data_IF_658374466613
#
_entry.id   IF_658374466613
#
_cell.length_a   1.000
_cell.length_b   1.000
_cell.length_c   1.000
_cell.angle_alpha   90.00
_cell.angle_beta   90.00
_cell.angle_gamma   90.00
#
_symmetry.space_group_name_H-M   'P 1'
#
loop_
_entity.id
_entity.type
_entity.pdbx_description
1 polymer ?
#
# COMPACT_ATOMS: atom_id res chain seq x y z
N UNK A 1 -14.30 22.00 64.55
CA UNK A 1 -14.73 22.09 63.30
C UNK A 1 -13.24 22.88 62.94
N UNK A 2 -12.50 22.37 62.55
CA UNK A 2 -11.62 21.02 61.53
C UNK A 2 -10.57 20.21 61.92
N UNK A 3 -10.53 19.35 62.04
CA UNK A 3 -8.95 18.45 61.96
C UNK A 3 -8.82 18.29 60.68
N UNK A 4 -7.88 19.18 59.87
CA UNK A 4 -7.13 18.59 58.60
C UNK A 4 -5.99 17.66 59.09
N UNK A 5 -6.13 16.64 59.07
CA UNK A 5 -4.84 15.72 59.33
C UNK A 5 -4.31 15.32 57.77
N UNK A 6 -3.37 15.94 57.16
CA UNK A 6 -2.82 15.93 56.08
C UNK A 6 -1.88 14.34 55.95
N UNK A 7 -2.49 13.98 55.01
CA UNK A 7 -2.19 12.54 54.59
C UNK A 7 -1.23 13.06 53.73
N UNK A 8 -0.34 13.32 53.88
CA UNK A 8 1.67 13.44 52.93
C UNK A 8 2.18 11.61 52.85
N UNK A 9 2.35 11.82 51.48
CA UNK A 9 2.93 10.90 51.79
C UNK A 9 4.41 10.76 52.26
N UNK A 10 4.87 9.52 53.12
CA UNK A 10 5.79 9.46 53.70
C UNK A 10 7.00 10.30 52.76
N UNK A 11 7.75 11.44 53.70
CA UNK A 11 8.87 12.04 52.49
C UNK A 11 10.19 11.30 52.69
N UNK A 12 10.66 10.20 53.34
CA UNK A 12 11.58 9.61 53.14
C UNK A 12 11.69 8.29 53.00
N UNK A 13 11.18 7.84 51.32
CA UNK A 13 11.41 6.62 50.66
C UNK A 13 13.09 6.33 51.21
N UNK A 14 13.59 6.00 52.34
CA UNK A 14 14.87 5.04 51.78
C UNK A 14 15.23 3.52 51.36
N UNK A 15 15.52 4.66 49.61
CA UNK A 15 15.92 3.47 48.77
C UNK A 15 17.71 3.38 48.78
N UNK A 16 18.00 2.52 49.79
CA UNK A 16 19.70 2.11 49.54
C UNK A 16 19.81 1.93 48.23
N UNK A 17 20.11 2.36 47.31
CA UNK A 17 21.13 2.09 46.57
C UNK A 17 22.36 1.91 47.18
N UNK A 18 22.56 0.98 47.41
CA UNK A 18 24.56 0.39 47.48
C UNK A 18 24.56 -0.91 46.41
N UNK A 19 25.76 0.41 46.09
CA UNK A 19 26.50 -0.55 44.84
C UNK A 19 27.87 -1.40 45.57
N UNK A 20 26.93 -2.76 46.43
CA UNK A 20 28.17 -3.37 47.18
C UNK A 20 28.13 -4.62 46.01
N UNK A 21 29.19 -4.70 45.32
CA UNK A 21 29.49 -6.22 44.32
C UNK A 21 30.44 -6.72 45.33
N UNK A 22 30.01 -7.48 47.06
CA UNK A 22 30.79 -8.07 47.01
C UNK A 22 29.93 -9.43 48.01
N UNK A 23 30.31 -10.60 47.29
CA UNK A 23 29.78 -11.74 47.34
C UNK A 23 30.25 -12.25 48.42
N UNK A 24 30.24 -11.63 49.89
CA UNK A 24 31.19 -12.06 50.79
C UNK A 24 31.17 -11.31 52.41
N UNK A 25 29.54 -11.35 52.27
CA UNK A 25 29.70 -11.42 54.14
C UNK A 25 28.00 -11.57 54.19
N UNK A 26 27.99 -12.91 55.13
CA UNK A 26 26.80 -13.23 55.82
C UNK A 26 26.81 -12.20 57.44
N UNK A 27 25.85 -11.47 56.96
CA UNK A 27 25.37 -10.61 57.96
C UNK A 27 24.22 -9.93 57.77
N UNK A 28 22.85 -10.92 59.13
CA UNK A 28 22.19 -9.91 59.48
C UNK A 28 21.05 -9.15 58.71
N UNK A 29 20.32 -9.89 57.97
CA UNK A 29 18.44 -10.35 57.78
C UNK A 29 18.46 -11.08 56.49
N UNK A 30 18.30 -12.47 56.70
CA UNK A 30 18.27 -13.36 55.52
C UNK A 30 17.02 -13.00 54.87
N UNK A 31 16.39 -12.22 54.32
CA UNK A 31 15.36 -12.17 52.96
C UNK A 31 16.06 -12.92 51.84
N UNK A 32 14.95 -13.96 51.94
CA UNK A 32 14.96 -15.03 50.78
C UNK A 32 14.52 -14.45 49.24
N UNK A 33 15.31 -14.17 48.05
CA UNK A 33 13.97 -13.64 46.84
C UNK A 33 12.63 -14.79 47.22
N UNK A 34 12.10 -13.90 46.72
CA UNK A 34 10.41 -14.50 46.48
C UNK A 34 10.83 -15.87 45.09
N UNK A 35 11.16 -15.44 44.57
CA UNK A 35 11.22 -15.83 43.20
C UNK A 35 12.93 -16.70 42.88
N UNK A 36 13.45 -17.14 43.75
CA UNK A 36 14.63 -17.63 43.21
C UNK A 36 15.15 -18.13 45.00
N UNK A 37 14.41 -17.74 45.55
CA UNK A 37 15.20 -18.24 47.21
C UNK A 37 16.64 -18.22 47.70
N UNK A 38 17.26 -17.23 46.61
CA UNK A 38 18.10 -16.97 46.92
C UNK A 38 18.17 -16.51 48.21
N UNK A 39 19.11 -16.23 48.57
CA UNK A 39 19.55 -15.02 50.17
C UNK A 39 20.32 -14.32 49.88
N UNK A 40 19.45 -12.94 50.29
CA UNK A 40 19.89 -11.58 49.88
C UNK A 40 19.53 -10.43 51.10
N UNK A 41 20.22 -8.99 50.65
CA UNK A 41 19.62 -7.95 51.79
C UNK A 41 18.71 -7.43 51.17
N UNK A 42 18.12 -7.33 49.92
CA UNK A 42 16.86 -7.15 48.99
C UNK A 42 15.77 -8.02 48.67
N UNK A 43 14.76 -7.70 48.75
CA UNK A 43 13.68 -8.48 48.36
C UNK A 43 13.40 -9.16 47.31
N UNK A 44 13.83 -8.58 46.09
CA UNK A 44 13.93 -9.39 45.06
C UNK A 44 15.89 -9.45 44.42
N UNK A 45 16.35 -10.37 43.72
CA UNK A 45 17.54 -10.74 43.26
C UNK A 45 18.01 -10.30 42.37
N UNK A 46 19.10 -9.23 41.98
CA UNK A 46 19.19 -8.16 41.02
C UNK A 46 19.53 -9.08 39.53
N UNK A 47 19.72 -10.90 39.41
CA UNK A 47 19.95 -11.60 38.68
C UNK A 47 18.20 -11.36 38.15
N UNK A 48 17.14 -11.97 39.13
CA UNK A 48 15.86 -12.14 38.87
C UNK A 48 15.25 -10.44 38.54
N UNK A 49 15.62 -9.23 38.62
CA UNK A 49 15.02 -8.36 37.84
C UNK A 49 15.47 -7.99 36.65
N UNK A 50 16.95 -8.44 36.08
CA UNK A 50 17.53 -8.31 35.00
C UNK A 50 17.00 -9.07 34.12
N UNK A 51 16.53 -10.35 34.64
CA UNK A 51 16.14 -11.74 33.58
C UNK A 51 14.58 -11.78 33.56
N UNK A 52 13.77 -11.05 34.72
CA UNK A 52 12.09 -10.63 34.03
C UNK A 52 11.65 -11.67 34.71
N UNK A 53 12.55 -12.43 36.18
CA UNK A 53 11.65 -13.82 36.50
C UNK A 53 10.48 -13.38 37.23
N UNK A 54 9.41 -12.34 37.05
CA UNK A 54 8.11 -11.83 37.54
C UNK A 54 7.06 -12.60 37.02
N UNK A 55 6.34 -13.08 38.13
CA UNK A 55 4.98 -13.53 37.56
C UNK A 55 4.21 -12.50 37.88
N UNK A 56 2.53 -12.11 37.17
CA UNK A 56 1.57 -11.02 37.27
C UNK A 56 1.07 -11.79 38.23
N UNK A 57 0.77 -10.71 39.24
CA UNK A 57 0.29 -10.80 40.55
C UNK A 57 -1.23 -11.86 40.21
N UNK A 58 -1.68 -11.41 39.26
CA UNK A 58 -2.45 -12.50 38.98
C UNK A 58 -1.90 -13.85 38.62
N UNK A 59 -2.04 -14.89 39.85
CA UNK A 59 -1.43 -16.45 40.04
C UNK A 59 -2.33 -17.36 38.23
N UNK A 60 -3.24 -16.66 37.40
CA UNK A 60 -3.72 -17.29 36.26
C UNK A 60 -2.83 -17.21 35.33
N UNK A 61 -1.88 -16.35 35.00
CA UNK A 61 -0.44 -16.22 34.43
C UNK A 61 0.29 -16.30 34.93
N UNK A 62 0.65 -17.83 34.37
CA UNK A 62 1.65 -18.81 34.76
C UNK A 62 3.02 -17.98 33.79
N UNK A 63 3.32 -17.43 32.76
CA UNK A 63 4.17 -16.55 31.73
C UNK A 63 4.49 -15.69 32.62
N UNK A 64 6.46 -15.78 33.10
CA UNK A 64 7.09 -15.08 33.22
C UNK A 64 7.47 -13.43 32.55
N UNK A 65 7.33 -12.31 32.73
CA UNK A 65 7.75 -11.05 31.99
C UNK A 65 8.85 -11.28 30.42
N UNK A 66 10.03 -12.04 30.97
CA UNK A 66 10.54 -12.14 29.94
C UNK A 66 9.93 -13.19 28.39
N UNK A 67 8.99 -14.32 28.55
CA UNK A 67 8.55 -14.69 27.81
C UNK A 67 7.42 -13.94 27.04
N UNK A 68 6.86 -13.38 27.91
CA UNK A 68 5.73 -12.22 27.50
C UNK A 68 6.57 -11.02 26.28
N UNK A 69 7.44 -10.82 26.78
CA UNK A 69 8.58 -9.83 25.67
C UNK A 69 9.20 -10.31 24.95
N UNK A 70 9.55 -11.96 24.65
CA UNK A 70 9.65 -12.68 23.68
C UNK A 70 8.63 -12.71 22.79
N UNK A 71 7.59 -13.15 23.34
CA UNK A 71 6.51 -13.83 22.85
C UNK A 71 6.04 -12.54 21.68
N UNK A 72 5.58 -11.17 22.25
CA UNK A 72 5.72 -10.37 21.82
C UNK A 72 6.33 -9.94 20.65
N UNK A 73 8.01 -9.63 20.99
CA UNK A 73 8.92 -9.88 19.70
C UNK A 73 8.70 -10.36 18.54
N UNK A 74 8.49 -11.64 19.11
CA UNK A 74 8.26 -12.59 17.80
C UNK A 74 6.92 -12.55 17.03
N UNK A 75 5.86 -12.32 17.97
CA UNK A 75 4.52 -11.89 16.98
C UNK A 75 4.67 -10.73 16.22
N UNK A 76 5.42 -9.61 16.69
CA UNK A 76 5.48 -8.16 15.63
C UNK A 76 6.54 -8.89 14.47
N UNK A 77 7.84 -9.20 14.72
CA UNK A 77 8.50 -10.06 13.39
C UNK A 77 7.22 -10.91 12.28
N UNK A 78 6.61 -11.65 13.18
CA UNK A 78 5.70 -12.58 12.17
C UNK A 78 4.91 -11.39 11.45
N UNK A 79 4.04 -10.65 12.26
CA UNK A 79 3.23 -9.71 11.90
C UNK A 79 3.83 -8.81 10.81
N UNK A 80 4.77 -8.16 10.21
CA UNK A 80 5.38 -7.40 9.72
C UNK A 80 5.74 -8.47 8.14
N UNK A 81 6.28 -9.25 8.54
CA UNK A 81 6.24 -10.54 7.31
C UNK A 81 5.37 -10.86 6.77
N UNK A 82 4.15 -10.80 7.15
CA UNK A 82 3.33 -11.57 6.54
C UNK A 82 2.27 -9.90 5.57
N UNK A 83 2.43 -9.36 6.94
CA UNK A 83 2.05 -7.82 6.19
C UNK A 83 3.37 -7.48 4.82
N UNK A 84 4.35 -7.46 4.80
CA UNK A 84 5.55 -7.43 3.85
C UNK A 84 4.75 -8.32 2.19
N UNK A 85 4.94 -9.89 3.10
CA UNK A 85 4.29 -10.89 2.13
C UNK A 85 2.49 -10.27 1.03
N UNK A 86 1.60 -9.66 2.10
CA UNK A 86 0.82 -9.06 1.27
C UNK A 86 0.96 -8.19 0.33
N UNK A 87 1.82 -7.04 0.62
CA UNK A 87 2.49 -5.86 -0.12
C UNK A 87 2.45 -6.57 -1.27
N UNK A 88 3.49 -7.53 -1.13
CA UNK A 88 3.87 -7.89 -2.21
C UNK A 88 3.11 -8.49 -3.44
N UNK A 89 2.47 -9.46 -3.11
CA UNK A 89 1.51 -10.17 -3.43
C UNK A 89 -0.34 -9.57 -4.33
N UNK A 90 -0.31 -7.94 -3.38
CA UNK A 90 -1.06 -7.01 -4.25
C UNK A 90 -0.34 -6.19 -5.12
N UNK A 91 0.56 -5.56 -4.84
CA UNK A 91 1.23 -4.89 -6.12
C UNK A 91 1.54 -5.93 -7.51
N UNK A 92 1.85 -7.11 -7.28
CA UNK A 92 2.06 -8.06 -8.52
C UNK A 92 0.68 -8.24 -8.83
N UNK A 93 -0.71 -8.16 -8.05
CA UNK A 93 -1.83 -8.55 -8.47
C UNK A 93 -2.42 -6.87 -9.42
N UNK A 94 -1.73 -5.68 -8.72
CA UNK A 94 -2.21 -4.76 -8.98
C UNK A 94 -1.62 -4.08 -11.09
N UNK A 95 -0.21 -4.74 -10.99
CA UNK A 95 0.56 -4.67 -12.17
C UNK A 95 0.25 -5.48 -13.27
N UNK A 96 -0.67 -6.57 -12.91
CA UNK A 96 -1.31 -7.76 -13.74
C UNK A 96 -2.28 -7.18 -14.32
N UNK A 97 -3.27 -6.29 -13.23
CA UNK A 97 -4.84 -5.87 -13.63
C UNK A 97 -4.03 -4.53 -14.31
N UNK A 98 -3.39 -3.44 -14.46
CA UNK A 98 -3.22 -2.40 -14.62
C UNK A 98 -2.64 -2.93 -16.17
N UNK A 99 -2.01 -3.94 -16.63
CA UNK A 99 -0.64 -4.20 -18.04
C UNK A 99 -2.41 -5.30 -18.65
N UNK A 100 -3.48 -5.67 -18.21
CA UNK A 100 -4.64 -6.50 -18.48
C UNK A 100 -5.78 -5.12 -19.62
N UNK A 101 -5.55 -4.31 -18.71
CA UNK A 101 -6.71 -3.09 -19.10
C UNK A 101 -5.62 -2.49 -20.24
N UNK A 102 -4.50 -2.27 -19.91
CA UNK A 102 -3.72 -1.32 -21.18
C UNK A 102 -4.04 -1.67 -22.45
N UNK A 103 -3.44 -3.43 -22.25
CA UNK A 103 -3.69 -4.56 -23.17
C UNK A 103 -4.94 -3.94 -24.23
N UNK A 104 -6.26 -4.25 -23.04
CA UNK A 104 -7.27 -4.04 -23.50
C UNK A 104 -7.87 -2.96 -24.13
N UNK A 105 -7.56 -1.56 -23.15
CA UNK A 105 -7.56 -0.37 -24.09
C UNK A 105 -6.67 0.02 -25.64
N UNK A 106 -5.77 -0.74 -26.03
CA UNK A 106 -4.97 -1.17 -27.59
C UNK A 106 -5.96 -1.85 -28.07
N UNK A 107 -6.65 -2.92 -27.72
CA UNK A 107 -6.86 -3.49 -28.71
C UNK A 107 -8.36 -3.00 -29.23
N UNK A 108 -9.11 -2.31 -28.20
CA UNK A 108 -10.41 -1.46 -28.71
C UNK A 108 -9.80 -0.71 -29.74
N UNK A 109 -8.77 0.33 -29.35
CA UNK A 109 -8.41 1.38 -29.91
C UNK A 109 -8.18 0.82 -31.47
N UNK A 110 -7.07 -0.25 -31.65
CA UNK A 110 -6.64 -0.84 -32.97
C UNK A 110 -8.24 -1.11 -33.49
N UNK A 111 -9.04 -1.53 -32.75
CA UNK A 111 -10.44 -2.08 -33.79
C UNK A 111 -11.02 -0.97 -34.12
N UNK A 112 -11.22 0.03 -33.53
CA UNK A 112 -11.81 1.62 -33.81
C UNK A 112 -11.20 1.95 -35.01
N UNK A 113 -9.47 2.26 -35.05
CA UNK A 113 -8.84 2.42 -36.11
C UNK A 113 -9.06 1.57 -37.48
N UNK A 114 -9.24 0.84 -37.45
CA UNK A 114 -10.25 -0.34 -38.47
C UNK A 114 -10.70 -0.21 -38.94
N UNK A 115 -12.13 0.15 -37.96
CA UNK A 115 -13.40 0.34 -38.73
C UNK A 115 -13.56 1.57 -39.19
N UNK A 116 -12.66 2.71 -38.95
CA UNK A 116 -12.85 3.99 -39.62
C UNK A 116 -11.74 4.09 -40.29
N UNK A 117 -10.61 3.15 -40.33
CA UNK A 117 -9.88 3.61 -42.00
C UNK A 117 -10.86 2.81 -43.39
N UNK A 118 -11.90 1.58 -43.35
CA UNK A 118 -12.89 0.96 -43.33
C UNK A 118 -14.24 1.70 -43.78
N UNK A 119 -14.21 2.47 -42.75
CA UNK A 119 -15.18 3.61 -43.55
C UNK A 119 -14.54 5.16 -44.69
N UNK A 120 -13.30 5.22 -43.72
CA UNK A 120 -12.59 6.07 -45.03
C UNK A 120 -13.00 5.50 -45.85
N UNK A 121 -12.10 4.48 -46.79
CA UNK A 121 -12.28 3.64 -47.70
C UNK A 121 -13.60 4.04 -48.78
N UNK A 122 -14.92 3.00 -48.19
CA UNK A 122 -15.94 3.11 -48.60
C UNK A 122 -16.21 4.61 -48.68
N UNK A 123 -15.91 5.48 -48.71
CA UNK A 123 -16.41 7.05 -48.65
C UNK A 123 -15.32 7.51 -49.95
N UNK A 124 -14.29 7.37 -49.95
CA UNK A 124 -13.71 7.39 -50.88
C UNK A 124 -14.04 6.64 -52.03
N UNK A 125 -14.31 5.53 -51.93
CA UNK A 125 -15.00 4.80 -53.34
C UNK A 125 -15.98 5.24 -53.44
N UNK A 126 -17.29 5.90 -53.18
CA UNK A 126 -18.59 6.57 -52.96
C UNK A 126 -17.93 7.49 -53.80
N UNK A 127 -17.49 8.21 -53.03
CA UNK A 127 -17.36 10.29 -53.52
C UNK A 127 -16.25 9.86 -55.14
N UNK A 128 -15.59 9.07 -55.12
CA UNK A 128 -15.33 8.47 -56.85
C UNK A 128 -16.33 8.29 -58.05
N UNK A 129 -17.23 7.68 -57.56
CA UNK A 129 -17.93 6.84 -58.61
C UNK A 129 -19.10 8.69 -58.78
N UNK A 130 -19.31 8.86 -57.68
CA UNK A 130 -20.17 10.25 -58.22
C UNK A 130 -19.02 11.13 -58.63
N UNK A 131 -18.05 11.42 -58.90
CA UNK A 131 -17.34 12.17 -59.28
C UNK A 131 -17.47 11.41 -60.93
N UNK A 132 -17.27 9.96 -61.36
CA UNK A 132 -17.45 9.84 -62.51
C UNK A 132 -18.53 9.92 -62.92
N UNK A 133 -19.86 9.37 -62.49
CA UNK A 133 -21.47 9.82 -63.16
C UNK A 133 -21.71 11.26 -63.26
N UNK A 134 -21.52 12.35 -62.17
CA UNK A 134 -20.92 13.79 -62.98
C UNK A 134 -20.14 14.51 -63.82
N UNK A 135 -19.37 13.53 -64.25
CA UNK A 135 -18.16 13.78 -65.23
C UNK A 135 -19.00 13.48 -66.66
N UNK A 136 -19.61 12.14 -66.76
CA UNK A 136 -20.38 11.59 -67.74
C UNK A 136 -21.72 12.82 -67.88
N UNK A 137 -21.58 13.03 -67.14
CA UNK A 137 -23.71 14.29 -66.98
C UNK A 137 -22.89 15.08 -67.28
N UNK A 138 -21.95 16.20 -67.08
CA UNK A 138 -21.70 17.26 -67.80
C UNK A 138 -20.70 17.11 -69.22
N UNK A 139 -20.04 15.83 -69.13
CA UNK A 139 -19.42 15.22 -70.55
C UNK A 139 -20.91 15.60 -71.29
N UNK A 140 -22.27 14.66 -71.84
CA UNK A 140 -23.33 14.95 -72.25
C UNK A 140 -23.99 15.96 -72.50
N UNK A 141 -23.59 17.17 -71.61
CA UNK A 141 -24.78 18.31 -71.46
C UNK A 141 -23.28 19.28 -72.18
N UNK A 142 -21.94 18.97 -72.34
CA UNK A 142 -21.41 19.69 -73.59
C UNK A 142 -21.48 19.23 -74.42
N UNK A 143 -21.59 18.00 -74.81
CA UNK A 143 -22.06 17.67 -76.73
C UNK A 143 -23.42 18.35 -76.95
N UNK A 144 -24.40 18.48 -76.13
CA UNK A 144 -25.59 18.85 -76.54
C UNK A 144 -25.47 20.44 -76.41
N UNK A 145 -25.09 21.55 -75.62
CA UNK A 145 -24.85 22.83 -76.05
C UNK A 145 -24.84 23.24 -77.22
N UNK A 146 -25.81 24.17 -77.50
CA UNK A 146 -25.22 24.58 -78.68
C UNK A 146 -24.04 25.34 -78.96
N UNK A 147 -23.51 24.87 -79.90
CA UNK A 147 -21.84 25.61 -80.05
C UNK A 147 -22.38 26.99 -80.63
N UNK A 148 -22.71 27.93 -80.29
CA UNK A 148 -22.91 29.64 -80.49
C UNK A 148 -21.60 30.16 -80.76
N UNK A 149 -20.66 29.63 -80.37
CA UNK A 149 -19.41 29.98 -80.81
C UNK A 149 -18.83 29.97 -82.42
N UNK A 150 -19.50 28.50 -82.71
CA UNK A 150 -18.98 28.01 -84.49
C UNK A 150 -20.07 28.70 -85.33
N UNK A 151 -20.96 28.91 -85.02
CA UNK A 151 -22.33 29.69 -85.41
C UNK A 151 -21.49 31.38 -85.78
N UNK A 152 -21.45 31.90 -84.64
CA UNK A 152 -20.89 33.15 -84.99
C UNK A 152 -19.93 34.07 -85.31
N UNK A 153 -18.53 32.69 -85.46
CA UNK A 153 -17.64 32.69 -86.78
C UNK A 153 -18.25 32.89 -87.92
N UNK A 154 -18.96 32.04 -88.41
CA UNK A 154 -19.65 31.81 -89.61
C UNK A 154 -20.44 33.28 -89.96
N UNK A 155 -21.19 34.18 -89.34
CA UNK A 155 -21.51 35.15 -89.20
C UNK A 155 -20.50 36.53 -89.48
N UNK A 156 -19.45 36.24 -88.79
CA UNK A 156 -18.27 37.89 -88.72
C UNK A 156 -17.21 37.91 -90.13
N UNK A 157 -17.58 36.18 -91.41
CA UNK A 157 -16.81 36.66 -92.88
C UNK A 157 -17.92 37.00 -93.55
#
# INVERSE_FOLDING_TARGET
MDLISEGGAPENFHISFGNEDDDSNLSGSGQRCPLCCYSRRHFHCKSCIRNGDFLHSSHHLLERFSEKQLRYKNLKTAHATLENKCVQMLTRRRLACQLRAEIKQKAENIQNIRKLMELRRGNVARLLDLKKELHESNRSLRIKLPQCDKKVRIIGD
#
